data_IF_174695834715
#
_entry.id   IF_174695834715
#
_cell.length_a   1.000
_cell.length_b   1.000
_cell.length_c   1.000
_cell.angle_alpha   90.00
_cell.angle_beta   90.00
_cell.angle_gamma   90.00
#
_symmetry.space_group_name_H-M   'P 1'
#
loop_
_entity.id
_entity.type
_entity.pdbx_description
1 polymer ?
#
# COMPACT_ATOMS: atom_id res chain seq x y z
N UNK A 1 0.92 7.64 2.02
CA UNK A 1 0.58 6.98 0.49
C UNK A 1 0.36 5.54 0.70
N UNK A 2 0.65 4.97 -0.09
CA UNK A 2 0.73 3.37 -0.26
C UNK A 2 2.80 3.25 0.15
N UNK A 3 3.63 3.99 -0.96
CA UNK A 3 4.68 3.49 -0.93
C UNK A 3 5.42 4.53 0.64
N UNK A 4 4.42 5.03 1.11
CA UNK A 4 4.59 5.26 2.73
C UNK A 4 4.63 4.45 3.76
N UNK A 5 3.85 3.42 3.87
CA UNK A 5 3.56 1.97 4.86
C UNK A 5 4.69 2.14 5.37
N UNK A 6 4.76 1.86 6.56
CA UNK A 6 5.64 1.35 7.42
C UNK A 6 6.61 2.55 8.26
N UNK A 7 6.72 3.77 7.31
CA UNK A 7 7.32 5.14 8.14
C UNK A 7 6.53 5.46 9.28
N UNK A 8 5.76 4.98 9.36
CA UNK A 8 4.94 5.17 10.87
C UNK A 8 4.26 4.22 11.83
N UNK A 9 4.04 3.83 12.67
CA UNK A 9 3.63 2.52 13.20
C UNK A 9 2.36 2.49 13.03
N UNK A 10 1.41 1.53 12.10
CA UNK A 10 0.23 1.56 11.80
C UNK A 10 -0.76 1.19 13.16
N UNK A 11 -0.16 0.72 14.10
CA UNK A 11 -1.10 0.07 15.57
C UNK A 11 -1.19 1.47 16.42
N UNK A 12 -0.41 2.42 16.00
CA UNK A 12 -0.34 3.51 17.10
C UNK A 12 -1.36 4.24 16.86
N UNK A 13 -1.75 4.81 18.04
CA UNK A 13 -3.50 5.60 18.07
C UNK A 13 -2.91 6.80 16.81
N UNK A 14 -2.56 7.57 16.83
CA UNK A 14 -2.46 8.77 15.94
C UNK A 14 -1.94 8.15 14.45
N UNK A 15 -2.38 7.10 14.08
CA UNK A 15 -2.00 6.41 12.72
C UNK A 15 -3.54 6.54 11.81
N UNK A 16 -3.23 7.60 10.72
CA UNK A 16 -4.70 7.16 10.26
C UNK A 16 -4.91 6.32 8.67
N UNK A 17 -3.58 5.55 8.46
CA UNK A 17 -3.46 4.62 7.77
C UNK A 17 -2.69 5.18 5.91
N UNK A 18 -3.45 4.64 5.32
CA UNK A 18 -3.34 4.82 3.86
C UNK A 18 -3.94 5.68 3.15
N UNK A 19 -3.70 7.34 2.80
CA UNK A 19 -5.02 8.10 2.08
C UNK A 19 -5.20 7.85 0.61
N UNK A 20 -5.92 8.43 -0.33
CA UNK A 20 -5.88 8.53 -1.41
C UNK A 20 -7.05 7.72 -2.27
N UNK A 21 -6.96 6.93 -3.38
CA UNK A 21 -8.14 6.42 -4.14
C UNK A 21 -8.90 5.29 -3.44
N UNK A 22 -7.59 4.40 -2.67
CA UNK A 22 -8.24 2.84 -2.31
C UNK A 22 -7.53 3.50 -0.64
N UNK A 23 -7.64 4.44 -0.27
CA UNK A 23 -7.03 4.91 1.19
C UNK A 23 -8.39 4.28 2.10
N UNK A 24 -7.93 5.09 3.29
CA UNK A 24 -9.04 4.80 4.64
C UNK A 24 -10.45 6.35 4.06
N UNK A 25 -11.60 6.02 4.41
CA UNK A 25 -12.22 7.05 4.08
C UNK A 25 -12.27 8.27 5.12
N UNK A 26 -11.98 8.32 6.04
CA UNK A 26 -11.72 8.80 7.58
C UNK A 26 -10.04 9.47 7.31
N UNK A 27 -9.04 8.97 6.54
CA UNK A 27 -7.78 9.37 6.22
C UNK A 27 -7.94 10.41 5.47
N UNK A 28 -8.60 10.68 4.52
CA UNK A 28 -9.29 11.58 3.17
C UNK A 28 -9.88 12.08 3.62
N UNK A 29 -10.96 12.32 5.01
CA UNK A 29 -11.29 13.23 5.34
C UNK A 29 -10.81 13.87 6.50
N UNK A 30 -9.89 13.78 7.17
CA UNK A 30 -8.63 14.28 7.63
C UNK A 30 -8.01 15.30 7.21
N UNK A 31 -7.53 14.44 6.01
CA UNK A 31 -6.74 15.56 4.95
C UNK A 31 -7.72 16.82 4.18
N UNK A 32 -8.92 16.42 4.14
CA UNK A 32 -9.91 17.72 3.10
C UNK A 32 -10.64 18.43 4.26
N UNK A 33 -10.17 18.33 5.75
CA UNK A 33 -10.79 19.14 6.71
C UNK A 33 -9.80 20.11 7.56
N UNK A 34 -8.50 19.12 7.58
CA UNK A 34 -7.40 19.92 7.90
C UNK A 34 -6.95 21.18 7.69
N UNK A 35 -6.33 21.95 8.08
CA UNK A 35 -6.15 23.53 8.35
C UNK A 35 -4.32 23.52 8.32
N UNK A 36 -3.79 22.57 8.83
CA UNK A 36 -2.18 22.75 8.01
C UNK A 36 -1.94 20.95 7.64
N UNK A 37 -1.35 20.56 6.55
CA UNK A 37 -0.67 19.73 6.08
C UNK A 37 0.43 19.87 6.25
N UNK A 38 1.65 19.26 6.32
CA UNK A 38 2.87 18.64 6.57
C UNK A 38 3.36 17.63 5.50
N UNK A 39 3.43 17.35 4.28
CA UNK A 39 3.88 16.56 3.40
C UNK A 39 5.35 16.08 3.54
N UNK A 40 5.75 14.93 3.65
CA UNK A 40 7.32 14.93 4.49
C UNK A 40 7.36 13.81 3.26
N UNK A 41 8.22 14.07 2.28
CA UNK A 41 8.48 12.95 1.37
C UNK A 41 7.85 12.55 0.30
N UNK A 42 6.59 13.64 0.07
CA UNK A 42 5.44 13.25 -1.06
C UNK A 42 5.01 14.05 -1.97
N UNK A 43 4.97 13.43 -3.06
CA UNK A 43 5.07 13.95 -4.18
C UNK A 43 3.73 14.30 -4.69
N UNK A 44 2.38 14.48 -3.92
CA UNK A 44 1.30 14.67 -4.48
C UNK A 44 0.39 13.71 -5.53
N UNK A 45 1.13 12.64 -5.77
CA UNK A 45 0.65 11.77 -6.48
C UNK A 45 -1.33 12.02 -7.15
N UNK A 46 -1.69 11.31 -8.49
CA UNK A 46 -2.98 11.62 -8.80
C UNK A 46 -3.71 10.61 -7.88
N UNK A 47 -2.98 9.60 -7.33
CA UNK A 47 -3.97 8.50 -6.87
C UNK A 47 -3.99 8.79 -5.27
N UNK A 48 -3.30 9.58 -4.55
CA UNK A 48 -3.48 9.89 -3.60
C UNK A 48 -4.20 11.35 -3.16
N UNK A 49 -4.17 12.19 -4.86
CA UNK A 49 -4.99 13.72 -4.19
C UNK A 49 -6.22 13.20 -4.92
N UNK A 50 -6.57 12.58 -5.94
CA UNK A 50 -7.23 12.36 -7.08
C UNK A 50 -7.24 14.03 -7.79
N UNK A 51 -8.43 14.76 -7.62
CA UNK A 51 -8.66 16.44 -8.04
C UNK A 51 -7.84 16.99 -7.40
N UNK A 52 -6.52 17.21 -8.07
CA UNK A 52 -5.58 18.79 -7.15
C UNK A 52 -6.21 20.17 -7.02
N UNK A 53 -7.16 20.66 -7.95
CA UNK A 53 -8.26 21.71 -7.32
C UNK A 53 -8.81 21.63 -6.51
N UNK A 54 -9.23 20.30 -6.27
CA UNK A 54 -10.48 20.22 -4.43
C UNK A 54 -9.32 19.42 -3.62
N UNK A 55 -7.90 19.43 -3.30
CA UNK A 55 -7.42 18.67 -2.47
C UNK A 55 -7.08 19.75 -1.48
N UNK A 56 -7.33 19.30 -0.10
CA UNK A 56 -7.18 20.38 0.84
C UNK A 56 -7.71 21.62 1.01
N UNK A 57 -8.90 21.64 1.00
CA UNK A 57 -9.29 23.22 0.62
C UNK A 57 -9.26 24.00 1.58
N UNK A 58 -8.82 24.08 2.57
CA UNK A 58 -8.38 24.98 3.59
C UNK A 58 -7.40 24.77 4.18
N UNK A 59 -6.35 23.88 3.98
CA UNK A 59 -4.94 23.76 4.18
C UNK A 59 -4.11 24.87 4.12
N UNK A 60 -3.06 25.27 5.08
CA UNK A 60 -1.74 25.25 4.98
C UNK A 60 -0.95 24.27 4.58
N UNK A 61 -0.26 24.32 3.06
CA UNK A 61 0.55 23.56 2.87
C UNK A 61 2.12 23.63 2.99
N UNK A 62 2.98 22.80 3.98
CA UNK A 62 4.24 22.38 4.09
C UNK A 62 4.80 21.23 3.66
N UNK A 63 5.67 21.58 2.32
CA UNK A 63 6.08 20.52 1.30
C UNK A 63 7.46 20.28 1.68
N UNK A 64 8.32 19.07 2.45
CA UNK A 64 9.10 18.46 2.54
C UNK A 64 9.98 18.03 1.40
N UNK A 65 10.45 18.07 0.88
CA UNK A 65 11.33 17.04 -0.35
C UNK A 65 12.55 17.56 -0.63
N UNK A 66 13.15 16.23 -0.52
CA UNK A 66 14.85 16.46 -1.60
C UNK A 66 14.84 17.06 -2.50
N UNK A 67 13.54 16.77 -3.71
CA UNK A 67 13.87 17.28 -4.81
C UNK A 67 12.84 18.45 -5.07
N UNK A 68 13.61 19.44 -5.15
CA UNK A 68 12.72 20.85 -6.09
C UNK A 68 12.26 20.94 -6.81
N UNK A 69 12.05 20.13 -8.52
CA UNK A 69 11.15 19.66 -8.93
C UNK A 69 9.93 19.42 -8.10
N UNK A 70 9.99 18.63 -7.49
CA UNK A 70 8.34 17.75 -6.97
C UNK A 70 7.83 19.25 -6.00
N UNK A 71 8.45 19.99 -5.58
CA UNK A 71 7.64 21.09 -4.66
C UNK A 71 6.91 22.16 -5.87
N UNK A 72 5.35 22.10 -5.41
CA UNK A 72 4.68 22.84 -6.18
C UNK A 72 4.04 22.39 -7.47
N UNK A 73 4.39 21.41 -7.43
CA UNK A 73 4.49 20.63 -9.22
C UNK A 73 2.74 20.10 -9.00
N UNK A 74 2.24 19.27 -8.40
CA UNK A 74 1.22 19.27 -8.48
C UNK A 74 -0.35 19.74 -7.64
N UNK A 75 0.35 20.50 -6.12
CA UNK A 75 -0.69 21.00 -5.52
C UNK A 75 0.55 22.21 -5.30
N UNK A 76 -0.40 23.50 -4.84
CA UNK A 76 -0.07 25.01 -3.77
C UNK A 76 0.85 24.18 -3.20
N UNK A 77 1.70 25.00 -2.82
CA UNK A 77 2.62 24.97 -1.19
C UNK A 77 2.84 26.34 -0.74
N UNK A 78 2.30 26.52 0.27
CA UNK A 78 2.90 27.69 1.08
C UNK A 78 3.96 27.61 1.98
N UNK A 79 4.89 26.90 2.28
CA UNK A 79 6.08 26.84 2.77
C UNK A 79 6.61 25.31 2.14
N UNK A 80 7.84 25.46 1.18
CA UNK A 80 8.52 24.89 0.41
C UNK A 80 10.15 24.51 1.74
N UNK A 81 10.56 23.08 1.48
CA UNK A 81 11.43 22.99 2.31
C UNK A 81 12.02 21.75 1.44
N UNK A 82 12.91 22.59 0.28
CA UNK A 82 14.32 21.47 0.00
C UNK A 82 15.47 21.05 1.11
N UNK A 83 15.04 19.36 1.04
CA UNK A 83 16.39 19.48 1.81
C UNK A 83 16.05 17.79 2.59
N UNK A 84 16.86 16.57 2.60
CA UNK A 84 16.92 15.37 3.49
C UNK A 84 15.79 15.69 4.46
N UNK A 85 14.30 14.70 4.46
CA UNK A 85 13.65 14.78 5.39
C UNK A 85 14.34 14.29 6.45
N UNK A 86 15.09 13.42 7.16
CA UNK A 86 15.67 13.14 8.32
C UNK A 86 16.14 14.57 9.26
N UNK A 87 16.90 14.95 8.35
CA UNK A 87 17.71 16.49 8.83
C UNK A 87 17.12 17.01 9.09
N UNK A 88 15.93 17.19 8.07
CA UNK A 88 14.80 18.94 8.21
C UNK A 88 14.01 18.33 9.73
N UNK A 89 13.41 17.01 9.88
CA UNK A 89 12.44 16.63 11.19
C UNK A 89 13.53 16.98 12.27
N UNK A 90 15.07 16.46 11.93
CA UNK A 90 15.66 16.68 13.37
C UNK A 90 15.76 18.15 13.65
N UNK A 91 15.84 19.04 13.22
CA UNK A 91 15.91 20.35 12.88
C UNK A 91 14.36 20.91 13.89
N UNK A 92 13.50 20.39 13.40
CA UNK A 92 12.03 20.97 13.44
C UNK A 92 11.55 20.62 14.76
N UNK A 93 12.25 19.15 15.18
CA UNK A 93 12.00 18.63 16.54
C UNK A 93 12.17 19.65 17.49
N UNK A 94 13.34 20.46 17.60
CA UNK A 94 13.97 21.48 18.58
C UNK A 94 13.04 22.47 18.82
N UNK A 95 12.42 22.62 17.62
CA UNK A 95 11.63 24.12 17.74
C UNK A 95 10.11 23.89 17.77
N UNK A 96 9.17 22.90 17.89
CA UNK A 96 8.34 22.31 18.15
C UNK A 96 8.33 22.12 19.54
N UNK A 97 7.14 23.10 20.22
CA UNK A 97 6.03 22.59 21.64
C UNK A 97 5.63 21.46 21.19
N UNK A 98 5.02 20.56 22.15
CA UNK A 98 4.42 19.41 22.35
C UNK A 98 3.07 20.14 22.72
N UNK A 99 1.73 19.91 21.80
CA UNK A 99 0.30 20.38 22.17
C UNK A 99 -0.54 19.58 21.91
N UNK A 100 -1.58 19.45 22.67
CA UNK A 100 -2.77 18.54 22.89
C UNK A 100 -3.58 19.41 22.15
N UNK A 101 -4.39 18.30 20.59
CA UNK A 101 -5.39 18.80 20.06
C UNK A 101 -6.69 17.98 20.07
N UNK A 102 -6.97 17.92 21.50
CA UNK A 102 -7.96 16.94 21.99
C UNK A 102 -9.46 16.90 20.87
N UNK A 103 -10.03 18.09 20.40
CA UNK A 103 -10.93 17.91 19.78
C UNK A 103 -11.02 17.79 18.07
N UNK A 104 -9.58 18.10 17.60
CA UNK A 104 -9.57 17.49 16.21
C UNK A 104 -9.45 15.80 16.29
N UNK A 105 -8.13 14.93 17.69
CA UNK A 105 -8.56 13.64 17.81
C UNK A 105 -9.90 13.76 18.12
N UNK A 106 -10.41 13.91 18.81
CA UNK A 106 -12.07 13.47 18.83
C UNK A 106 -12.93 13.09 17.56
N UNK A 107 -12.71 14.28 16.53
CA UNK A 107 -13.09 13.92 15.23
C UNK A 107 -12.48 13.00 14.29
N UNK A 108 -11.30 12.87 14.63
CA UNK A 108 -10.76 11.58 13.90
C UNK A 108 -11.38 10.03 13.96
N UNK A 109 -11.21 10.05 15.50
CA UNK A 109 -12.23 9.32 16.00
C UNK A 109 -13.29 8.57 15.88
N UNK A 110 -13.84 9.65 15.92
CA UNK A 110 -15.66 9.98 14.93
C UNK A 110 -15.74 9.48 13.78
N UNK A 111 -14.65 10.16 12.35
CA UNK A 111 -14.56 9.60 11.22
C UNK A 111 -14.38 8.19 11.13
N UNK A 112 -13.32 7.77 12.06
CA UNK A 112 -13.20 6.21 11.98
C UNK A 112 -14.37 5.42 12.57
N UNK A 113 -15.03 5.49 13.46
CA UNK A 113 -15.86 5.18 13.89
C UNK A 113 -17.06 4.59 12.21
N UNK A 114 -17.66 6.22 12.61
CA UNK A 114 -18.45 6.00 11.00
C UNK A 114 -17.93 5.74 9.98
N UNK A 115 -16.68 5.67 9.89
CA UNK A 115 -16.31 5.22 8.31
C UNK A 115 -15.57 3.60 8.44
N UNK A 116 -16.01 2.25 9.10
CA UNK A 116 -14.99 0.91 9.17
C UNK A 116 -14.29 0.87 8.25
N UNK A 117 -13.53 1.65 7.52
CA UNK A 117 -12.96 0.67 6.07
C UNK A 117 -12.54 -0.73 6.16
N UNK A 118 -12.38 -1.22 6.76
CA UNK A 118 -11.01 -2.24 7.55
C UNK A 118 -12.38 -3.55 7.66
N UNK A 119 -13.24 -3.43 8.03
CA UNK A 119 -14.18 -3.88 8.27
C UNK A 119 -14.44 -5.17 7.37
N UNK A 120 -14.20 -6.50 7.94
CA UNK A 120 -14.02 -7.67 6.56
C UNK A 120 -15.32 -8.62 6.85
N UNK A 121 -16.67 -8.21 6.16
CA UNK A 121 -17.90 -8.87 6.19
C UNK A 121 -17.51 -10.13 6.56
N UNK A 122 -18.95 -10.18 7.16
CA UNK A 122 -19.02 -12.25 7.24
C UNK A 122 -19.22 -12.54 5.48
N UNK A 123 -18.85 -13.83 5.12
CA UNK A 123 -18.80 -14.40 4.11
C UNK A 123 -18.86 -15.85 4.26
N UNK A 124 -19.09 -16.90 3.01
CA UNK A 124 -19.55 -18.42 3.21
C UNK A 124 -17.90 -18.47 2.33
N UNK A 125 -17.74 -18.07 1.36
CA UNK A 125 -16.46 -17.94 0.62
C UNK A 125 -14.98 -17.28 0.89
N UNK A 126 -14.02 -17.85 0.94
CA UNK A 126 -12.85 -17.24 1.13
C UNK A 126 -12.47 -15.64 0.49
N UNK A 127 -12.48 -14.66 1.56
CA UNK A 127 -12.36 -13.41 1.19
C UNK A 127 -10.72 -13.12 1.09
N UNK A 128 -10.61 -12.23 0.01
CA UNK A 128 -8.94 -12.05 -0.04
C UNK A 128 -8.46 -10.89 1.32
N UNK A 129 -9.59 -10.46 2.07
CA UNK A 129 -8.77 -9.26 2.59
C UNK A 129 -9.13 -9.88 4.24
N UNK A 130 -10.02 -10.96 3.91
CA UNK A 130 -9.68 -12.36 5.49
C UNK A 130 -7.95 -12.87 5.17
N UNK A 131 -7.63 -13.47 3.96
CA UNK A 131 -6.51 -13.93 4.06
C UNK A 131 -5.18 -13.01 3.94
N UNK A 132 -5.44 -11.46 3.88
CA UNK A 132 -4.39 -10.87 4.03
C UNK A 132 -3.92 -10.95 5.64
N UNK A 133 -5.35 -10.60 6.22
CA UNK A 133 -5.45 -10.18 7.71
C UNK A 133 -5.05 -11.59 8.27
N UNK A 134 -4.98 -12.82 7.89
CA UNK A 134 -4.97 -14.44 8.21
C UNK A 134 -3.36 -13.95 8.61
N UNK A 135 -2.36 -13.81 7.17
CA UNK A 135 -1.02 -13.92 7.23
C UNK A 135 -0.83 -12.87 8.02
N UNK A 136 -0.77 -11.32 8.66
CA UNK A 136 -0.76 -10.72 8.91
C UNK A 136 -0.55 -11.61 10.50
N UNK A 137 -1.95 -11.47 10.91
CA UNK A 137 -1.87 -12.67 12.73
C UNK A 137 -1.20 -13.70 12.27
N UNK A 138 -0.58 -14.53 11.73
CA UNK A 138 0.28 -15.56 11.69
C UNK A 138 1.41 -15.25 11.66
N UNK A 139 1.92 -14.30 10.90
CA UNK A 139 3.47 -13.74 11.24
C UNK A 139 3.66 -12.67 12.18
N UNK A 140 2.42 -11.91 13.12
CA UNK A 140 2.15 -11.17 13.97
C UNK A 140 2.61 -10.05 13.76
N UNK A 141 2.59 -9.92 12.71
CA UNK A 141 3.25 -8.16 11.13
C UNK A 141 4.96 -8.76 11.56
N UNK A 142 5.33 -9.14 11.71
CA UNK A 142 6.63 -9.96 11.49
C UNK A 142 7.41 -10.43 10.23
N UNK A 143 6.84 -9.79 8.83
CA UNK A 143 7.09 -10.19 7.74
C UNK A 143 7.10 -8.64 7.01
N UNK A 144 8.15 -9.09 5.60
CA UNK A 144 8.41 -7.93 5.17
C UNK A 144 7.11 -8.59 4.03
N UNK A 145 6.43 -7.54 3.11
CA UNK A 145 5.05 -8.00 2.49
C UNK A 145 5.50 -7.33 1.16
N UNK A 146 5.83 -8.15 -0.02
CA UNK A 146 6.00 -8.00 -1.39
C UNK A 146 4.74 -8.12 -2.39
N UNK A 147 4.12 -7.48 -3.04
CA UNK A 147 3.04 -7.42 -3.95
C UNK A 147 3.03 -7.01 -5.04
N UNK A 148 2.13 -7.90 -5.87
CA UNK A 148 1.94 -7.54 -7.33
C UNK A 148 0.98 -6.10 -7.51
N UNK A 149 0.37 -5.90 -8.57
CA UNK A 149 -0.15 -4.80 -8.94
C UNK A 149 -1.78 -5.71 -9.73
N UNK A 150 -2.50 -4.95 -8.74
CA UNK A 150 -4.20 -4.70 -8.67
C UNK A 150 -4.85 -4.93 -7.43
N UNK A 151 -5.91 -5.41 -7.20
CA UNK A 151 -6.73 -5.86 -5.41
C UNK A 151 -5.94 -5.97 -4.88
N UNK A 152 -5.21 -7.48 -5.28
CA UNK A 152 -4.37 -8.03 -4.04
C UNK A 152 -3.32 -6.91 -3.63
N UNK A 153 -3.08 -5.70 -4.14
CA UNK A 153 -1.98 -4.77 -4.15
C UNK A 153 -2.70 -3.89 -2.74
N UNK A 154 -3.59 -3.70 -3.18
CA UNK A 154 -4.30 -2.84 -2.27
C UNK A 154 -4.96 -3.26 -1.07
N UNK A 155 -5.40 -4.91 -1.12
CA UNK A 155 -6.17 -5.38 -0.13
C UNK A 155 -4.89 -5.66 1.29
N UNK A 156 -3.42 -5.81 0.28
CA UNK A 156 -2.56 -5.73 0.90
C UNK A 156 -1.83 -4.94 1.82
N UNK A 157 -2.08 -3.65 1.19
CA UNK A 157 -2.05 -2.50 1.88
C UNK A 157 -2.66 -1.86 2.74
N UNK A 158 -3.95 -2.74 2.97
CA UNK A 158 -5.02 -2.13 3.88
C UNK A 158 -5.33 -2.88 4.98
N UNK A 159 -5.16 -4.63 4.93
CA UNK A 159 -5.44 -5.24 6.11
C UNK A 159 -4.49 -6.39 6.51
N UNK A 160 -2.97 -5.44 6.03
CA UNK A 160 -1.72 -6.20 6.90
C UNK A 160 -0.91 -4.60 7.74
N UNK A 161 -0.76 -4.89 8.88
CA UNK A 161 -0.12 -3.88 9.70
C UNK A 161 1.48 -3.70 9.77
N UNK A 162 1.66 -2.36 9.03
CA UNK A 162 3.07 -2.22 8.83
C UNK A 162 3.72 -1.57 10.12
N UNK A 163 4.50 -1.76 11.09
CA UNK A 163 5.04 -1.25 11.74
C UNK A 163 6.55 -0.80 11.82
N UNK A 164 7.16 -1.53 10.65
CA UNK A 164 8.74 -0.97 10.46
C UNK A 164 9.20 -0.78 9.28
N UNK A 165 9.97 0.38 9.36
CA UNK A 165 10.18 0.88 8.14
C UNK A 165 10.69 0.36 6.98
N UNK A 166 10.24 0.04 5.35
CA UNK A 166 10.93 -1.11 4.42
C UNK A 166 10.19 -2.28 4.89
N UNK A 167 9.02 -2.50 5.28
CA UNK A 167 8.44 -3.89 5.32
C UNK A 167 7.32 -3.78 4.13
N UNK A 168 6.71 -3.03 3.56
CA UNK A 168 5.86 -3.14 2.78
C UNK A 168 6.64 -2.41 1.25
N UNK A 169 6.47 -3.69 0.15
CA UNK A 169 7.42 -3.22 -0.97
C UNK A 169 6.39 -3.10 -2.31
N UNK A 170 6.30 -2.56 -3.28
CA UNK A 170 5.44 -2.87 -4.21
C UNK A 170 5.43 -1.72 -5.46
N UNK A 171 5.23 -1.68 -6.40
CA UNK A 171 5.17 -0.61 -7.73
C UNK A 171 4.04 -0.08 -7.66
N UNK A 172 3.88 0.81 -7.37
CA UNK A 172 3.21 2.16 -6.85
C UNK A 172 3.22 3.08 -8.17
N UNK A 173 4.48 3.43 -8.63
CA UNK A 173 4.41 4.88 -9.38
C UNK A 173 4.43 4.45 -11.00
N UNK A 174 4.72 3.14 -11.36
CA UNK A 174 4.22 2.26 -13.05
C UNK A 174 3.60 1.27 -12.91
N UNK A 175 3.25 0.45 -11.57
CA UNK A 175 2.05 -0.11 -11.54
C UNK A 175 2.51 -1.54 -12.15
N UNK A 176 3.72 -2.12 -12.25
CA UNK A 176 4.08 -3.21 -13.27
C UNK A 176 3.73 -4.73 -12.48
N UNK A 177 2.54 -5.27 -12.96
CA UNK A 177 2.60 -6.40 -13.05
C UNK A 177 3.73 -7.37 -13.49
N UNK A 178 3.72 -8.63 -12.60
CA UNK A 178 4.95 -9.43 -12.48
C UNK A 178 6.37 -8.82 -11.46
N UNK A 179 5.80 -7.83 -10.98
CA UNK A 179 7.02 -7.26 -9.69
C UNK A 179 7.43 -7.90 -8.86
N UNK A 180 6.54 -8.59 -8.35
CA UNK A 180 6.12 -9.27 -7.18
C UNK A 180 7.33 -10.44 -6.87
N UNK A 181 7.20 -11.73 -7.57
CA UNK A 181 8.19 -12.75 -7.42
C UNK A 181 9.73 -12.38 -7.40
N UNK A 182 9.69 -11.79 -8.23
CA UNK A 182 11.69 -11.45 -8.52
C UNK A 182 11.34 -10.19 -7.55
N UNK A 183 10.80 -9.20 -7.43
CA UNK A 183 11.19 -8.37 -6.23
C UNK A 183 11.39 -9.28 -4.82
N UNK A 184 10.32 -9.94 -4.01
CA UNK A 184 10.67 -10.85 -3.69
C UNK A 184 11.51 -12.03 -3.03
N UNK A 185 12.19 -12.08 -4.53
CA UNK A 185 13.28 -12.81 -4.41
C UNK A 185 14.50 -12.10 -4.23
N UNK A 186 14.48 -10.57 -4.34
CA UNK A 186 15.45 -9.55 -4.36
C UNK A 186 15.54 -8.82 -2.84
N UNK A 187 14.59 -9.08 -2.08
CA UNK A 187 14.15 -8.43 -0.59
C UNK A 187 14.53 -9.98 0.33
N UNK A 188 14.68 -10.97 -0.12
CA UNK A 188 14.79 -12.21 0.85
C UNK A 188 16.52 -12.51 0.71
N UNK A 189 16.85 -12.09 -0.74
CA UNK A 189 18.60 -11.95 -0.75
C UNK A 189 19.26 -11.01 0.11
N UNK A 190 18.56 -10.05 0.19
CA UNK A 190 19.06 -8.44 0.84
C UNK A 190 18.87 -8.42 2.17
N UNK A 191 17.82 -9.09 2.69
CA UNK A 191 17.55 -10.13 4.59
C UNK A 191 17.08 -11.11 4.40
N UNK A 192 18.61 -11.82 4.26
CA UNK A 192 17.87 -13.33 4.33
C UNK A 192 17.87 -13.41 6.04
N UNK A 193 17.64 -13.23 7.20
CA UNK A 193 17.16 -13.21 7.97
C UNK A 193 15.35 -12.87 8.60
N UNK A 194 15.14 -12.44 7.54
CA UNK A 194 13.64 -11.65 7.67
C UNK A 194 12.72 -12.79 6.85
N UNK A 195 11.24 -12.91 7.23
CA UNK A 195 10.38 -13.02 6.49
C UNK A 195 9.88 -12.27 5.56
N UNK A 196 9.60 -13.28 4.40
CA UNK A 196 8.88 -12.32 2.99
C UNK A 196 8.11 -13.15 2.64
N UNK A 197 7.09 -12.30 2.36
CA UNK A 197 5.60 -12.94 1.11
C UNK A 197 5.15 -11.64 0.37
N UNK A 198 5.34 -12.90 -0.83
CA UNK A 198 5.04 -12.23 -1.80
C UNK A 198 3.36 -12.69 -1.94
N UNK A 199 2.43 -11.61 -2.06
CA UNK A 199 1.36 -11.41 -2.11
C UNK A 199 0.77 -10.85 -3.86
N UNK A 200 0.61 -11.98 -4.64
CA UNK A 200 0.67 -12.04 -5.92
C UNK A 200 -1.02 -12.05 -5.97
N UNK A 201 -1.48 -11.70 -7.21
CA UNK A 201 -2.70 -11.68 -8.09
C UNK A 201 -2.34 -12.64 -8.99
N UNK A 202 -3.23 -13.97 -9.89
CA UNK A 202 -3.05 -14.63 -10.38
C UNK A 202 -2.50 -14.35 -12.05
N UNK A 203 -2.72 -13.24 -12.57
CA UNK A 203 -2.90 -12.30 -13.64
C UNK A 203 -1.03 -11.82 -13.20
N UNK A 204 -0.79 -11.06 -12.44
CA UNK A 204 0.58 -10.42 -12.40
C UNK A 204 1.39 -11.66 -12.09
N UNK A 205 1.15 -13.12 -11.31
CA UNK A 205 1.93 -14.41 -10.93
C UNK A 205 2.54 -14.58 -12.46
N UNK A 206 1.49 -14.93 -13.11
CA UNK A 206 1.62 -15.67 -14.20
C UNK A 206 2.62 -14.85 -15.45
N UNK A 207 3.25 -13.73 -15.17
CA UNK A 207 4.07 -12.57 -16.16
C UNK A 207 5.49 -12.87 -15.88
N UNK A 208 5.75 -13.52 -14.44
CA UNK A 208 7.24 -13.75 -14.27
C UNK A 208 7.04 -15.23 -13.05
N UNK A 209 6.49 -16.10 -13.52
CA UNK A 209 5.96 -17.35 -13.15
C UNK A 209 7.41 -18.21 -13.26
N UNK A 210 8.08 -17.83 -14.11
CA UNK A 210 9.39 -19.03 -14.63
C UNK A 210 10.84 -18.57 -13.43
N UNK A 211 10.67 -17.39 -12.28
CA UNK A 211 11.58 -17.27 -11.46
C UNK A 211 11.18 -17.32 -10.52
N UNK A 212 10.32 -19.02 -10.42
CA UNK A 212 10.30 -20.34 -9.77
C UNK A 212 11.61 -21.04 -10.14
N UNK A 213 12.30 -21.10 -11.12
CA UNK A 213 13.28 -21.49 -11.08
C UNK A 213 14.36 -21.68 -10.30
N UNK A 214 14.57 -19.49 -9.94
CA UNK A 214 15.68 -18.87 -9.44
C UNK A 214 15.52 -19.29 -8.27
N UNK A 215 13.83 -19.01 -7.62
CA UNK A 215 13.95 -19.55 -6.01
C UNK A 215 14.69 -21.09 -5.88
N UNK A 216 14.56 -21.87 -6.84
CA UNK A 216 14.74 -23.25 -6.70
C UNK A 216 16.05 -22.91 -6.61
N UNK A 217 16.55 -22.79 -7.88
CA UNK A 217 18.04 -22.84 -7.55
C UNK A 217 19.39 -22.33 -6.52
N UNK A 218 18.66 -21.17 -5.71
CA UNK A 218 19.69 -20.52 -5.32
C UNK A 218 18.90 -20.79 -3.84
N UNK A 219 17.79 -21.15 -3.45
CA UNK A 219 17.13 -22.33 -2.42
C UNK A 219 16.74 -20.80 -1.81
N UNK A 220 15.96 -19.64 -2.51
CA UNK A 220 15.65 -18.76 -1.82
C UNK A 220 14.22 -18.61 -1.19
N UNK A 221 14.06 -18.84 0.59
CA UNK A 221 12.89 -19.35 1.21
C UNK A 221 11.78 -18.07 1.22
N UNK A 222 11.18 -17.63 0.05
CA UNK A 222 10.36 -16.53 -0.13
C UNK A 222 8.95 -17.68 0.00
N UNK A 223 8.02 -16.61 0.93
CA UNK A 223 6.83 -17.49 0.86
C UNK A 223 5.55 -16.42 0.08
N UNK A 224 4.73 -17.38 -0.97
CA UNK A 224 3.90 -16.75 -1.75
C UNK A 224 2.60 -17.35 -1.65
N UNK A 225 1.73 -15.92 -1.77
CA UNK A 225 -0.04 -16.09 -1.65
C UNK A 225 -0.46 -15.50 -2.88
N UNK A 226 -0.88 -16.48 -3.89
CA UNK A 226 -1.58 -16.12 -4.86
C UNK A 226 -3.22 -16.04 -4.75
N UNK A 227 -3.42 -15.06 -4.87
CA UNK A 227 -5.18 -14.23 -4.62
C UNK A 227 -5.98 -14.49 -6.38
N UNK A 228 -6.21 -15.80 -6.20
CA UNK A 228 -6.64 -16.24 -7.21
C UNK A 228 -8.15 -16.32 -7.52
N UNK A 229 -8.35 -15.11 -7.91
CA UNK A 229 -9.84 -14.50 -8.44
C UNK A 229 -10.20 -15.22 -9.94
N UNK A 230 -9.47 -15.21 -10.96
CA UNK A 230 -9.53 -15.96 -12.40
C UNK A 230 -9.82 -14.38 -13.44
N UNK A 231 -9.72 -13.21 -12.61
CA UNK A 231 -9.63 -12.04 -13.34
C UNK A 231 -8.69 -11.19 -13.06
N UNK A 232 -8.37 -10.07 -14.20
CA UNK A 232 -7.91 -9.05 -13.54
C UNK A 232 -8.42 -8.05 -13.26
N UNK A 233 -9.17 -8.42 -11.56
CA UNK A 233 -9.64 -8.24 -10.62
C UNK A 233 -9.74 -6.56 -10.73
N UNK A 234 -8.76 -6.11 -10.71
CA UNK A 234 -8.56 -4.29 -10.95
C UNK A 234 -9.44 -3.58 -12.17
N UNK A 235 -8.99 -3.82 -12.87
CA UNK A 235 -9.61 -3.70 -14.35
C UNK A 235 -11.21 -4.36 -14.54
N UNK A 236 -11.61 -4.92 -14.24
CA UNK A 236 -13.01 -5.81 -14.30
C UNK A 236 -13.59 -5.03 -13.10
N UNK A 237 -13.41 -4.43 -11.70
CA UNK A 237 -13.81 -4.12 -11.17
C UNK A 237 -14.39 -2.42 -12.14
N UNK A 238 -13.50 -1.92 -12.45
CA UNK A 238 -13.47 -0.61 -13.14
C UNK A 238 -14.54 -0.65 -14.20
N UNK A 239 -14.80 -2.17 -15.00
CA UNK A 239 -15.81 -2.61 -15.92
C UNK A 239 -16.74 -2.37 -15.53
N UNK A 240 -16.90 -2.78 -14.31
CA UNK A 240 -18.16 -3.25 -13.12
C UNK A 240 -19.07 -1.62 -13.07
N UNK A 241 -18.03 -1.17 -12.40
CA UNK A 241 -18.71 0.36 -12.05
C UNK A 241 -18.77 1.56 -13.14
N UNK A 242 -18.07 1.25 -14.55
CA UNK A 242 -18.16 2.68 -15.34
C UNK A 242 -18.32 1.91 -16.73
N UNK A 243 -18.62 0.76 -16.85
CA UNK A 243 -18.94 0.43 -18.13
C UNK A 243 -20.07 -1.00 -18.09
N UNK A 244 -20.93 -0.41 -17.43
CA UNK A 244 -22.32 -1.57 -17.64
C UNK A 244 -21.67 -2.76 -17.74
N UNK A 245 -20.94 -3.62 -16.62
CA UNK A 245 -20.30 -4.42 -16.45
C UNK A 245 -19.84 -5.46 -17.52
N UNK A 246 -19.69 -4.90 -18.65
CA UNK A 246 -18.93 -5.13 -19.98
C UNK A 246 -17.54 -5.50 -19.78
N UNK A 247 -17.43 -6.82 -19.95
CA UNK A 247 -16.11 -7.71 -19.40
C UNK A 247 -15.33 -7.58 -20.70
N UNK A 248 -14.02 -7.25 -20.67
CA UNK A 248 -13.56 -7.47 -22.02
C UNK A 248 -12.17 -7.71 -21.86
N UNK A 249 -11.93 -8.59 -22.12
CA UNK A 249 -10.22 -9.57 -21.81
C UNK A 249 -9.92 -9.45 -20.78
N UNK A 250 -10.92 -9.57 -19.54
CA UNK A 250 -10.40 -9.58 -17.89
C UNK A 250 -10.09 -10.95 -17.29
N UNK A 251 -10.85 -12.06 -18.04
CA UNK A 251 -10.80 -13.22 -17.92
C UNK A 251 -10.14 -13.99 -17.72
N UNK A 252 -8.86 -14.54 -16.90
CA UNK A 252 -8.02 -15.53 -17.25
C UNK A 252 -8.45 -17.25 -16.87
N UNK A 253 -7.22 -17.51 -17.81
CA UNK A 253 -7.49 -18.93 -17.56
C UNK A 253 -5.89 -19.04 -16.73
N UNK A 254 -6.42 -19.81 -16.23
CA UNK A 254 -5.01 -20.24 -14.91
C UNK A 254 -4.71 -21.54 -15.38
N UNK A 255 -3.08 -21.69 -15.30
CA UNK A 255 -2.69 -23.24 -14.65
C UNK A 255 -2.93 -23.51 -13.38
N UNK A 256 -2.66 -24.77 -13.19
CA UNK A 256 -2.77 -25.60 -11.61
C UNK A 256 -1.43 -25.38 -11.10
N UNK A 257 -1.77 -23.67 -10.31
CA UNK A 257 -0.42 -23.51 -9.69
C UNK A 257 0.19 -24.53 -8.67
N UNK A 258 -0.31 -25.28 -8.06
CA UNK A 258 0.36 -26.40 -7.42
C UNK A 258 1.04 -27.01 -7.88
N UNK A 259 0.65 -27.87 -9.31
CA UNK A 259 1.34 -28.54 -9.87
C UNK A 259 2.73 -27.81 -10.71
N UNK A 260 2.77 -26.38 -11.06
CA UNK A 260 3.56 -25.70 -11.61
C UNK A 260 4.84 -25.48 -10.34
N UNK A 261 4.22 -25.58 -8.88
CA UNK A 261 4.98 -25.47 -7.76
C UNK A 261 5.63 -26.77 -7.74
N UNK A 262 4.98 -27.78 -7.79
CA UNK A 262 5.73 -29.06 -7.91
C UNK A 262 6.72 -29.54 -8.64
N UNK A 263 6.91 -28.88 -9.83
CA UNK A 263 7.27 -28.82 -11.11
C UNK A 263 8.92 -28.19 -11.00
N UNK A 264 8.85 -27.02 -10.09
CA UNK A 264 9.98 -26.38 -9.44
C UNK A 264 10.26 -27.11 -7.79
N UNK A 265 10.06 -27.98 -7.28
CA UNK A 265 10.55 -28.59 -6.20
C UNK A 265 10.24 -27.66 -5.03
N UNK A 266 9.13 -26.78 -5.54
CA UNK A 266 8.79 -25.85 -4.21
C UNK A 266 7.38 -26.85 -3.19
N UNK A 267 7.31 -26.48 -1.70
CA UNK A 267 6.14 -26.99 -1.00
C UNK A 267 5.09 -26.34 -1.01
#
# INVERSE_FOLDING_TARGET
TLLGLGSFPQNHVLSLGMMGMHGMAYANMAVQSADLIIAIGMRFDDRATANTGGFAPNAHIVHIDIDPAEIGKNVRVDMPIVGDVKNVLKAMNKEIDSRDHLDWLSQLEQWRYEHPSLDIRQNDELLPQYVIHQIYEATRGNAIVVTGVGQNQMWAAQHFVYTKPNSFISSGGLGTMGFELPAAIGVKVGCPGEMVWCIAGDGGFQMTIQELATITQENIAVKIAIINNGYLGMVRQWQELFYEHRYVDTKLWNPDFVKIAEAYDIP
#
